data_IF_207115560229
#
_entry.id   IF_207115560229
#
_cell.length_a   1.000
_cell.length_b   1.000
_cell.length_c   1.000
_cell.angle_alpha   90.00
_cell.angle_beta   90.00
_cell.angle_gamma   90.00
#
_symmetry.space_group_name_H-M   'P 1'
#
loop_
_entity.id
_entity.type
_entity.pdbx_description
1 polymer ?
#
# COMPACT_ATOMS: atom_id res chain seq x y z
N UNK A 1 9.26 37.71 1.88
CA UNK A 1 10.46 36.64 2.08
C UNK A 1 9.43 35.61 1.40
N UNK A 2 10.04 34.62 0.31
CA UNK A 2 9.51 33.58 0.02
C UNK A 2 11.01 32.52 0.36
N UNK A 3 10.46 31.37 0.84
CA UNK A 3 11.24 30.34 1.17
C UNK A 3 10.61 29.40 0.47
N UNK A 4 11.74 28.77 -0.47
CA UNK A 4 11.26 27.87 -1.88
C UNK A 4 11.89 26.44 -0.92
N UNK A 5 11.35 25.50 -0.89
CA UNK A 5 11.65 24.20 -0.25
C UNK A 5 11.07 23.28 -1.13
N UNK A 6 12.39 22.55 -1.53
CA UNK A 6 12.24 21.42 -2.91
C UNK A 6 12.44 19.98 -1.74
N UNK A 7 11.06 19.31 -2.47
CA UNK A 7 10.64 17.91 -1.59
C UNK A 7 11.05 16.80 -2.27
N UNK A 8 11.54 15.85 -1.72
CA UNK A 8 12.76 14.97 -2.56
C UNK A 8 11.43 13.83 -1.89
N UNK A 9 10.82 13.33 -2.70
CA UNK A 9 9.55 11.88 -2.67
C UNK A 9 10.75 10.72 -2.56
N UNK A 10 10.96 9.89 -1.83
CA UNK A 10 11.57 8.80 -1.26
C UNK A 10 10.92 7.35 -1.42
N UNK A 11 11.38 6.19 -1.63
CA UNK A 11 10.94 5.35 -1.72
C UNK A 11 10.31 4.83 -0.44
N UNK A 12 11.04 4.78 0.56
CA UNK A 12 10.25 5.12 1.84
C UNK A 12 8.49 5.40 1.97
N UNK A 13 8.92 7.08 1.63
CA UNK A 13 7.99 7.80 1.81
C UNK A 13 6.30 7.50 1.17
N UNK A 14 6.41 6.81 -0.47
CA UNK A 14 5.59 5.99 -1.53
C UNK A 14 5.13 4.68 -1.02
N UNK A 15 6.19 4.34 -0.18
CA UNK A 15 5.73 2.92 0.75
C UNK A 15 4.94 2.95 1.96
N UNK A 16 5.53 4.07 2.81
CA UNK A 16 4.84 3.91 4.21
C UNK A 16 3.24 4.65 3.65
N UNK A 17 2.89 5.97 2.58
CA UNK A 17 1.64 6.10 2.16
C UNK A 17 0.86 4.96 1.51
N UNK A 18 1.67 3.73 0.83
CA UNK A 18 1.01 2.39 -0.03
C UNK A 18 -0.06 1.80 1.60
N UNK A 19 1.31 1.75 2.75
CA UNK A 19 0.43 0.97 3.58
C UNK A 19 -0.84 1.81 4.48
N UNK A 20 -0.45 3.19 4.55
CA UNK A 20 -1.74 3.81 4.87
C UNK A 20 -2.99 3.86 4.06
N UNK A 21 -2.74 4.09 2.72
CA UNK A 21 -3.95 3.96 2.49
C UNK A 21 -4.77 2.55 2.26
N UNK A 22 -3.61 1.64 2.47
CA UNK A 22 -4.43 0.13 2.92
C UNK A 22 -5.07 -0.21 4.14
N UNK A 23 -4.37 0.60 5.47
CA UNK A 23 -5.03 0.53 6.76
C UNK A 23 -6.27 1.38 7.03
N UNK A 24 -6.38 2.74 6.02
CA UNK A 24 -7.56 3.31 5.89
C UNK A 24 -8.19 2.52 5.31
N UNK A 25 -7.95 1.36 4.36
CA UNK A 25 -9.00 1.06 3.27
C UNK A 25 -10.17 0.01 4.21
N UNK A 26 -8.83 -0.84 5.00
CA UNK A 26 -9.52 -1.40 5.99
C UNK A 26 -10.40 -1.32 7.06
N UNK A 27 -9.71 -0.05 7.34
CA UNK A 27 -10.56 0.66 8.24
C UNK A 27 -12.25 1.16 8.45
N UNK A 28 -12.17 1.66 6.78
CA UNK A 28 -13.31 2.23 6.25
C UNK A 28 -14.87 0.75 6.02
N UNK A 29 -14.34 0.02 6.01
CA UNK A 29 -15.21 -0.57 5.42
C UNK A 29 -16.26 -1.12 6.51
N UNK A 30 -17.42 -1.49 6.14
CA UNK A 30 -18.53 -1.40 6.92
C UNK A 30 -18.46 -2.47 7.91
N UNK A 31 -18.20 -2.51 8.97
CA UNK A 31 -18.54 -3.28 10.37
C UNK A 31 -19.25 -4.39 9.54
N UNK A 32 -19.25 -5.80 9.58
CA UNK A 32 -19.94 -6.45 9.04
C UNK A 32 -20.64 -7.41 10.39
N UNK A 33 -21.38 -6.39 11.21
CA UNK A 33 -22.12 -6.97 11.81
C UNK A 33 -23.61 -7.16 11.56
N UNK A 34 -24.09 -8.53 11.52
CA UNK A 34 -24.52 -9.55 10.85
C UNK A 34 -24.52 -10.27 9.46
N UNK A 35 -23.94 -11.22 9.75
CA UNK A 35 -24.16 -12.68 9.47
C UNK A 35 -23.26 -13.69 9.16
N UNK A 36 -23.17 -14.81 9.33
CA UNK A 36 -22.36 -15.97 9.54
C UNK A 36 -21.09 -16.35 9.75
N UNK A 37 -20.90 -16.77 10.76
CA UNK A 37 -19.18 -17.29 11.01
C UNK A 37 -18.01 -18.17 9.58
N UNK A 38 -18.71 -17.77 8.59
CA UNK A 38 -18.07 -18.99 7.66
C UNK A 38 -17.35 -17.34 6.60
N UNK A 39 -17.65 -15.90 7.12
CA UNK A 39 -17.28 -15.13 5.76
C UNK A 39 -16.05 -14.10 6.11
N UNK A 40 -15.72 -14.50 7.43
CA UNK A 40 -14.10 -13.97 8.10
C UNK A 40 -13.32 -14.46 7.04
N UNK A 41 -13.56 -14.39 5.58
CA UNK A 41 -12.59 -14.20 4.20
C UNK A 41 -11.51 -13.36 5.26
N UNK A 42 -10.29 -13.47 5.09
CA UNK A 42 -9.19 -12.58 5.50
C UNK A 42 -8.70 -11.85 4.36
N UNK A 43 -9.47 -10.37 5.05
CA UNK A 43 -8.96 -9.62 3.78
C UNK A 43 -7.34 -9.16 4.42
N UNK A 44 -6.66 -9.21 3.22
CA UNK A 44 -4.76 -8.91 3.19
C UNK A 44 -4.63 -8.36 1.99
N UNK A 45 -3.56 -7.81 1.84
CA UNK A 45 -2.80 -6.99 0.81
C UNK A 45 -1.54 -7.45 0.38
N UNK A 46 -1.14 -7.28 -0.97
CA UNK A 46 -0.04 -7.12 -1.38
C UNK A 46 0.75 -5.94 -1.88
N UNK A 47 1.78 -5.18 -1.58
CA UNK A 47 2.86 -4.62 -1.99
C UNK A 47 3.25 -4.88 -2.67
N UNK A 48 3.63 -4.42 -4.41
CA UNK A 48 4.64 -4.02 -5.35
C UNK A 48 4.93 -3.23 -5.60
N UNK A 49 6.29 -3.73 -5.82
CA UNK A 49 7.62 -2.53 -6.45
C UNK A 49 7.38 -3.36 -7.79
N UNK A 50 7.41 -2.40 -9.13
CA UNK A 50 7.62 -2.98 -10.61
C UNK A 50 6.82 -4.16 -10.76
N UNK A 51 5.60 -4.49 -10.16
CA UNK A 51 4.53 -5.44 -10.35
C UNK A 51 5.29 -6.32 -9.45
N UNK A 52 6.48 -6.64 -8.58
CA UNK A 52 6.80 -7.56 -7.94
C UNK A 52 6.53 -6.95 -6.33
N UNK A 53 6.13 -8.67 -5.34
CA UNK A 53 5.63 -8.46 -4.38
C UNK A 53 7.01 -7.83 -3.63
N UNK A 54 6.72 -6.99 -2.76
CA UNK A 54 7.76 -6.37 -1.38
C UNK A 54 7.22 -6.36 -0.34
N UNK A 55 7.84 -6.06 0.63
CA UNK A 55 8.10 -6.60 2.40
C UNK A 55 8.51 -5.46 2.99
N UNK A 56 8.73 -5.07 4.19
CA UNK A 56 9.43 -3.84 4.92
C UNK A 56 10.79 -3.91 4.50
N UNK A 57 11.65 -5.42 4.61
CA UNK A 57 12.54 -5.77 4.70
C UNK A 57 13.32 -5.76 3.19
N UNK A 58 12.49 -5.69 2.14
CA UNK A 58 12.78 -5.41 0.77
C UNK A 58 13.21 -3.81 0.40
N UNK A 59 12.43 -3.18 1.29
CA UNK A 59 12.44 -1.16 1.00
C UNK A 59 13.24 -0.69 2.33
N UNK A 60 13.36 -1.31 3.20
CA UNK A 60 15.04 -0.64 4.18
C UNK A 60 16.08 -0.40 4.12
N UNK A 61 16.38 -1.56 2.83
CA UNK A 61 17.63 -0.73 2.43
C UNK A 61 17.41 0.35 1.25
N UNK A 62 16.60 0.97 1.04
CA UNK A 62 16.05 1.55 -0.14
C UNK A 62 15.20 2.88 0.51
N UNK A 63 14.94 2.78 1.61
CA UNK A 63 14.02 3.70 1.85
C UNK A 63 13.56 5.50 2.06
N UNK A 64 15.61 5.73 1.78
CA UNK A 64 16.38 6.93 1.54
C UNK A 64 16.31 7.24 0.05
N UNK A 65 16.17 6.22 -0.95
CA UNK A 65 16.81 6.50 -2.24
C UNK A 65 15.65 7.53 -2.53
N UNK A 66 16.00 7.85 -4.04
CA UNK A 66 14.75 9.16 -4.25
C UNK A 66 13.85 8.16 -5.41
N UNK A 67 12.31 8.21 -5.07
CA UNK A 67 11.86 7.82 -6.20
C UNK A 67 12.14 7.87 -7.72
N UNK A 68 12.70 7.03 -8.22
CA UNK A 68 13.21 7.61 -10.44
C UNK A 68 11.54 7.30 -10.89
N UNK A 69 11.38 7.65 -12.22
CA UNK A 69 10.83 7.91 -12.66
C UNK A 69 9.60 6.04 -13.03
N UNK A 70 11.11 5.59 -13.12
CA UNK A 70 10.75 3.96 -13.48
C UNK A 70 10.24 3.17 -12.51
N UNK A 71 9.89 3.50 -11.08
CA UNK A 71 9.78 2.96 -9.50
C UNK A 71 8.51 3.00 -9.71
N UNK A 72 7.31 2.27 -9.90
CA UNK A 72 6.02 2.20 -9.30
C UNK A 72 5.72 1.26 -8.46
N UNK A 73 4.83 1.99 -7.50
CA UNK A 73 4.38 1.37 -6.19
C UNK A 73 2.53 1.21 -6.71
N UNK A 74 2.04 -0.49 -6.61
CA UNK A 74 1.16 -0.79 -6.49
C UNK A 74 0.26 -1.09 -5.07
N UNK A 75 -0.92 -1.41 -4.90
CA UNK A 75 -1.40 -2.81 -3.86
C UNK A 75 -2.49 -3.26 -4.55
N UNK A 76 -2.24 -4.79 -4.53
CA UNK A 76 -3.61 -5.66 -4.78
C UNK A 76 -4.47 -5.96 -3.25
N UNK A 77 -5.64 -5.60 -3.36
CA UNK A 77 -6.34 -6.14 -2.20
C UNK A 77 -7.06 -7.00 -2.47
N UNK A 78 -6.92 -8.44 -1.32
CA UNK A 78 -7.68 -9.41 -1.33
C UNK A 78 -8.89 -9.71 -0.28
N UNK A 79 -9.79 -10.56 -0.79
CA UNK A 79 -10.42 -11.03 0.14
C UNK A 79 -11.09 -12.64 0.22
N UNK A 80 -10.08 -13.56 0.59
CA UNK A 80 -9.69 -14.61 0.55
C UNK A 80 -8.63 -15.26 -0.36
N UNK A 81 -8.60 -15.31 -1.33
CA UNK A 81 -8.17 -16.04 -2.53
C UNK A 81 -8.32 -15.01 -3.72
N UNK A 82 -9.47 -13.91 -3.56
CA UNK A 82 -10.05 -13.28 -4.59
C UNK A 82 -9.23 -11.90 -4.38
N UNK A 83 -8.69 -11.62 -5.83
CA UNK A 83 -8.40 -9.82 -6.06
C UNK A 83 -9.97 -9.04 -5.77
N UNK A 84 -9.98 -8.14 -5.08
CA UNK A 84 -11.33 -6.97 -5.04
C UNK A 84 -11.04 -5.89 -5.30
N UNK A 85 -9.87 -5.23 -5.69
CA UNK A 85 -9.39 -4.08 -6.20
C UNK A 85 -7.68 -3.99 -5.84
N UNK A 86 -7.29 -2.81 -6.69
CA UNK A 86 -5.91 -2.71 -7.02
C UNK A 86 -5.90 -0.73 -6.46
N UNK A 87 -4.25 -0.39 -6.27
CA UNK A 87 -4.59 0.77 -5.31
C UNK A 87 -2.75 0.96 -6.36
N UNK A 88 -2.63 2.08 -7.00
CA UNK A 88 -1.89 2.27 -8.21
C UNK A 88 -1.50 3.80 -7.70
N UNK A 89 -0.21 4.54 -7.56
CA UNK A 89 0.82 5.70 -7.76
C UNK A 89 1.31 5.53 -9.04
#
# INVERSE_FOLDING_TARGET
MEITVTVKLTEGMVYDAMKEAVQEFFTNLPSQENKTDLLKHSLWSQILRNGKPVTDSDIEPLKDNSLSEETKYSVILYRGTKEIGTIQM
#
